data_IF_543726421394
#
_entry.id   IF_543726421394
#
_cell.length_a   1.000
_cell.length_b   1.000
_cell.length_c   1.000
_cell.angle_alpha   90.00
_cell.angle_beta   90.00
_cell.angle_gamma   90.00
#
_symmetry.space_group_name_H-M   'P 1'
#
loop_
_entity.id
_entity.type
_entity.pdbx_description
1 polymer ?
#
# COMPACT_ATOMS: atom_id res chain seq x y z
N UNK A 1 -10.78 43.74 -45.35
CA UNK A 1 -10.84 43.71 -43.85
C UNK A 1 -11.12 42.43 -43.07
N UNK A 2 -10.50 41.60 -42.99
CA UNK A 2 -9.52 40.86 -41.61
C UNK A 2 -10.46 41.27 -40.31
N UNK A 3 -10.41 40.22 -40.07
CA UNK A 3 -10.29 39.71 -38.75
C UNK A 3 -11.18 38.43 -38.27
N UNK A 4 -10.61 36.60 -39.06
CA UNK A 4 -9.62 36.32 -38.59
C UNK A 4 -10.38 36.00 -36.64
N UNK A 5 -10.55 34.81 -36.83
CA UNK A 5 -10.34 34.01 -35.33
C UNK A 5 -11.60 33.78 -34.43
N UNK A 6 -12.48 32.58 -34.38
CA UNK A 6 -13.28 32.04 -33.36
C UNK A 6 -13.17 30.66 -33.76
N UNK A 7 -11.69 30.27 -33.36
CA UNK A 7 -11.15 28.99 -32.70
C UNK A 7 -10.96 29.07 -31.05
N UNK A 8 -11.49 28.84 -30.33
CA UNK A 8 -10.88 28.88 -29.03
C UNK A 8 -11.92 27.96 -27.70
N UNK A 9 -11.99 26.47 -28.13
CA UNK A 9 -12.69 26.15 -27.25
C UNK A 9 -12.73 24.38 -27.32
N UNK A 10 -11.44 24.12 -28.19
CA UNK A 10 -10.97 22.90 -28.12
C UNK A 10 -10.29 22.49 -26.64
N UNK A 11 -10.10 23.32 -26.02
CA UNK A 11 -9.02 22.15 -24.48
C UNK A 11 -9.76 21.78 -23.16
N UNK A 12 -10.73 21.96 -23.21
CA UNK A 12 -11.86 21.82 -22.14
C UNK A 12 -11.84 19.87 -21.71
N UNK A 13 -11.53 19.49 -22.66
CA UNK A 13 -12.12 17.44 -22.72
C UNK A 13 -9.83 16.96 -22.30
N UNK A 14 -9.03 17.49 -21.78
CA UNK A 14 -7.68 17.64 -21.79
C UNK A 14 -7.73 16.72 -20.63
N UNK A 15 -8.45 16.46 -19.52
CA UNK A 15 -7.90 14.97 -18.13
C UNK A 15 -9.04 14.18 -18.51
N UNK A 16 -8.76 13.01 -18.73
CA UNK A 16 -9.32 12.09 -19.00
C UNK A 16 -8.62 11.43 -17.55
N UNK A 17 -9.20 11.63 -16.47
CA UNK A 17 -8.91 10.44 -15.21
C UNK A 17 -10.01 9.54 -15.28
N UNK A 18 -8.63 8.34 -15.32
CA UNK A 18 -8.62 7.23 -15.22
C UNK A 18 -9.12 6.90 -13.92
N UNK A 19 -10.48 6.28 -13.58
CA UNK A 19 -10.17 5.61 -12.61
C UNK A 19 -9.86 4.44 -12.22
N UNK A 20 -9.15 5.13 -10.92
CA UNK A 20 -7.54 3.65 -10.42
C UNK A 20 -8.81 2.59 -9.51
N UNK A 21 -9.74 2.31 -9.57
CA UNK A 21 -10.66 1.51 -9.25
C UNK A 21 -11.15 0.53 -10.11
N UNK A 22 -11.57 1.27 -11.49
CA UNK A 22 -12.51 -0.07 -12.70
C UNK A 22 -11.37 -0.99 -12.74
N UNK A 23 -12.11 -2.22 -12.54
CA UNK A 23 -11.71 -3.53 -12.81
C UNK A 23 -10.42 -3.92 -12.60
N UNK A 24 -9.77 -4.47 -11.06
CA UNK A 24 -8.98 -5.35 -10.51
C UNK A 24 -8.62 -6.21 -11.71
N UNK A 25 -7.12 -6.33 -12.74
CA UNK A 25 -7.52 -7.15 -14.11
C UNK A 25 -6.34 -7.94 -12.66
N UNK A 26 -6.43 -9.36 -12.93
CA UNK A 26 -5.41 -10.57 -11.62
C UNK A 26 -4.44 -10.26 -12.48
N UNK A 27 -3.03 -10.35 -11.49
CA UNK A 27 -1.85 -9.95 -11.56
C UNK A 27 -1.02 -11.07 -11.36
N UNK A 28 -0.87 -12.48 -12.51
CA UNK A 28 -0.01 -13.83 -12.34
C UNK A 28 1.25 -13.15 -12.24
N UNK A 29 1.81 -13.81 -11.39
CA UNK A 29 3.04 -14.37 -10.91
C UNK A 29 2.96 -15.62 -10.33
N UNK A 30 4.11 -16.47 -10.80
CA UNK A 30 4.89 -17.57 -11.01
C UNK A 30 5.01 -18.60 -9.28
N UNK A 31 5.16 -17.15 -8.44
CA UNK A 31 5.48 -17.76 -7.34
C UNK A 31 5.38 -16.39 -6.35
N UNK A 32 4.65 -16.47 -5.30
CA UNK A 32 4.49 -15.57 -4.27
C UNK A 32 4.39 -16.09 -3.18
N UNK A 33 6.31 -15.01 -2.71
CA UNK A 33 6.40 -15.38 -1.14
C UNK A 33 6.13 -14.60 -0.51
N UNK A 34 5.63 -14.73 0.91
CA UNK A 34 5.58 -13.95 1.89
C UNK A 34 5.99 -14.34 3.14
N UNK A 35 6.59 -12.60 4.04
CA UNK A 35 7.42 -13.11 4.84
C UNK A 35 7.00 -11.88 6.43
N UNK A 36 6.93 -12.40 6.97
CA UNK A 36 6.75 -11.31 8.17
C UNK A 36 5.18 -11.93 8.69
N UNK A 37 4.43 -9.87 8.51
CA UNK A 37 3.02 -9.80 8.88
C UNK A 37 2.05 -10.76 8.19
N UNK A 38 1.36 -11.61 8.45
CA UNK A 38 0.42 -12.47 8.01
C UNK A 38 -0.81 -11.85 7.33
N UNK A 39 -1.25 -11.47 8.35
CA UNK A 39 -2.30 -10.42 8.22
C UNK A 39 -2.26 -9.30 7.39
N UNK A 40 -1.26 -8.67 7.44
CA UNK A 40 -1.15 -7.40 6.35
C UNK A 40 -0.42 -7.78 4.77
N UNK A 41 0.16 -8.99 4.82
CA UNK A 41 0.65 -9.56 3.82
C UNK A 41 -0.60 -10.25 3.06
N UNK A 42 -1.51 -10.75 3.61
CA UNK A 42 -2.52 -11.00 2.92
C UNK A 42 -3.70 -9.87 2.29
N UNK A 43 -3.88 -8.83 3.18
CA UNK A 43 -5.15 -8.16 3.17
C UNK A 43 -4.24 -6.94 1.43
N UNK A 44 -2.11 -7.29 1.72
CA UNK A 44 -2.09 -6.40 0.50
C UNK A 44 -2.12 -7.61 -0.71
N UNK A 45 -2.36 -8.77 -0.69
CA UNK A 45 -2.39 -10.01 -1.79
C UNK A 45 -3.45 -9.77 -2.43
N UNK A 46 -4.75 -9.96 -1.55
CA UNK A 46 -6.18 -9.44 -1.83
C UNK A 46 -6.54 -8.25 -2.17
N UNK A 47 -5.94 -7.23 -1.98
CA UNK A 47 -6.55 -5.92 -2.54
C UNK A 47 -5.95 -5.54 -4.18
N UNK A 48 -4.66 -6.07 -3.97
CA UNK A 48 -4.09 -5.51 -5.48
C UNK A 48 -4.42 -7.25 -6.15
N UNK A 49 -4.84 -7.72 -5.91
CA UNK A 49 -5.73 -9.43 -6.55
C UNK A 49 -3.99 -9.57 -7.49
N UNK A 50 -2.81 -10.20 -6.45
CA UNK A 50 -2.05 -11.43 -6.73
C UNK A 50 -2.26 -12.69 -7.17
N UNK A 51 -1.97 -13.24 -8.09
CA UNK A 51 -2.44 -14.78 -8.54
C UNK A 51 -1.05 -15.39 -8.51
N UNK A 52 -1.13 -16.47 -7.90
CA UNK A 52 0.43 -17.36 -8.32
C UNK A 52 -0.26 -18.88 -9.32
N UNK A 53 0.61 -18.76 -10.46
CA UNK A 53 0.49 -19.77 -11.12
C UNK A 53 1.74 -20.38 -11.77
N UNK A 54 2.08 -21.14 -10.58
CA UNK A 54 3.61 -21.90 -11.04
C UNK A 54 3.81 -22.66 -12.82
N UNK A 55 2.86 -22.34 -13.65
CA UNK A 55 2.85 -22.61 -15.37
C UNK A 55 2.98 -21.24 -15.58
N UNK A 56 3.28 -20.31 -15.29
CA UNK A 56 3.01 -18.85 -15.49
C UNK A 56 4.17 -19.08 -16.60
N UNK A 57 3.93 -18.43 -18.11
CA UNK A 57 5.02 -18.19 -18.67
C UNK A 57 6.22 -17.10 -18.51
N UNK A 58 5.61 -15.70 -17.88
CA UNK A 58 6.46 -14.96 -17.54
C UNK A 58 7.26 -15.36 -16.22
N UNK A 59 8.32 -16.25 -16.31
CA UNK A 59 8.93 -16.74 -15.23
C UNK A 59 9.60 -15.59 -13.75
N UNK A 60 8.31 -14.19 -13.59
CA UNK A 60 8.49 -13.45 -12.41
C UNK A 60 7.73 -13.77 -11.17
N UNK A 61 8.63 -13.65 -10.61
CA UNK A 61 8.08 -14.23 -8.77
C UNK A 61 8.31 -12.54 -8.30
N UNK A 62 7.38 -12.66 -7.40
CA UNK A 62 6.93 -11.87 -6.22
C UNK A 62 7.16 -11.96 -4.68
N UNK A 63 8.42 -11.16 -4.21
CA UNK A 63 8.37 -11.16 -2.70
C UNK A 63 8.04 -10.41 -1.76
N UNK A 64 6.65 -10.54 -0.98
CA UNK A 64 6.72 -9.31 -0.23
C UNK A 64 6.91 -9.84 0.93
N UNK A 65 7.60 -8.82 1.46
CA UNK A 65 7.82 -8.62 3.44
C UNK A 65 7.48 -7.72 3.50
N UNK A 66 6.85 -7.77 5.32
CA UNK A 66 6.32 -7.09 6.05
C UNK A 66 6.63 -7.06 7.31
N UNK A 67 6.22 -6.30 8.08
CA UNK A 67 6.73 -5.46 9.46
C UNK A 67 5.91 -4.77 9.79
N UNK A 68 5.68 -4.81 11.34
CA UNK A 68 4.44 -3.89 11.86
C UNK A 68 5.48 -3.31 13.38
N UNK A 69 5.45 -2.31 13.87
CA UNK A 69 6.15 -1.68 15.02
C UNK A 69 4.64 -0.85 15.48
N UNK A 70 4.50 -0.97 16.62
CA UNK A 70 4.07 0.17 17.78
C UNK A 70 4.86 0.41 18.85
N UNK A 71 5.38 2.37 18.79
CA UNK A 71 6.39 2.74 19.66
C UNK A 71 5.46 3.48 20.88
N UNK A 72 5.89 3.61 22.13
CA UNK A 72 5.45 4.66 22.86
C UNK A 72 6.21 6.02 22.54
N UNK A 73 5.89 7.16 22.16
CA UNK A 73 6.60 8.28 21.75
C UNK A 73 6.55 9.05 22.70
N UNK A 74 5.58 8.98 23.70
CA UNK A 74 5.69 9.98 25.00
C UNK A 74 4.71 9.39 26.34
N UNK A 75 4.75 9.77 27.29
CA UNK A 75 4.72 9.42 28.91
C UNK A 75 4.36 10.45 30.14
N UNK A 76 3.23 10.53 30.10
CA UNK A 76 2.85 11.67 31.30
C UNK A 76 3.58 11.52 32.58
N UNK A 77 3.68 12.71 33.34
CA UNK A 77 3.99 12.64 35.01
C UNK A 77 4.14 11.73 35.84
N UNK A 78 2.95 10.51 35.25
CA UNK A 78 3.73 9.41 36.32
C UNK A 78 4.17 8.21 35.38
N UNK A 79 4.73 8.03 34.72
CA UNK A 79 5.57 7.60 33.61
C UNK A 79 4.73 6.59 32.53
N UNK A 80 3.47 6.90 32.59
CA UNK A 80 2.07 6.13 31.65
C UNK A 80 2.14 6.97 29.99
N UNK A 81 2.51 5.70 29.33
CA UNK A 81 2.28 6.04 27.85
C UNK A 81 1.06 7.47 27.48
N UNK A 82 1.54 8.32 26.67
CA UNK A 82 0.59 9.55 26.38
C UNK A 82 0.24 9.03 24.94
N UNK A 83 0.90 9.02 24.30
CA UNK A 83 0.89 8.71 22.56
C UNK A 83 1.56 7.39 21.89
N UNK A 84 1.21 6.92 21.12
CA UNK A 84 2.05 6.07 20.71
C UNK A 84 1.78 6.48 18.99
N UNK A 85 3.02 5.33 17.97
CA UNK A 85 3.09 5.94 16.50
C UNK A 85 3.21 4.28 16.37
N UNK A 86 1.94 3.77 15.38
CA UNK A 86 2.14 2.61 14.38
C UNK A 86 2.89 2.96 13.32
N UNK A 87 3.85 1.96 13.46
CA UNK A 87 4.29 2.34 11.57
C UNK A 87 4.45 0.60 10.98
N UNK A 88 4.24 0.41 9.61
CA UNK A 88 3.89 -0.34 8.60
C UNK A 88 5.05 -0.32 7.58
N UNK A 89 6.12 -1.23 7.72
CA UNK A 89 7.41 -1.24 6.62
C UNK A 89 6.92 -2.50 5.38
N UNK A 90 6.78 -2.33 4.33
CA UNK A 90 6.20 -3.41 3.32
C UNK A 90 7.41 -3.27 2.57
N UNK A 91 8.58 -4.57 1.66
CA UNK A 91 9.61 -4.56 0.99
C UNK A 91 8.66 -5.68 -0.60
N UNK A 92 8.86 -4.68 -1.21
CA UNK A 92 8.57 -5.57 -2.35
C UNK A 92 9.08 -5.75 -3.18
N UNK A 93 9.98 -7.25 -3.57
CA UNK A 93 10.75 -7.45 -4.72
C UNK A 93 10.04 -8.59 -5.51
N UNK A 94 10.50 -7.59 -6.70
CA UNK A 94 10.07 -8.67 -7.71
C UNK A 94 11.36 -9.30 -9.02
N UNK A 95 11.90 -10.53 -8.65
CA UNK A 95 12.56 -11.55 -9.52
C UNK A 95 12.11 -11.69 -10.66
N UNK A 96 13.36 -11.92 -11.93
CA UNK A 96 12.61 -12.88 -13.52
C UNK A 96 14.40 -13.53 -13.16
N UNK A 97 13.98 -15.21 -13.67
CA UNK A 97 15.21 -15.84 -13.85
C UNK A 97 16.06 -15.88 -12.42
N UNK A 98 15.38 -15.47 -11.03
CA UNK A 98 16.38 -15.49 -10.28
C UNK A 98 16.89 -13.82 -9.74
N UNK A 99 16.89 -13.02 -10.78
CA UNK A 99 17.47 -12.29 -10.47
C UNK A 99 16.20 -10.62 -10.43
N UNK A 100 16.83 -9.61 -9.57
CA UNK A 100 16.15 -8.62 -8.99
C UNK A 100 16.14 -7.46 -10.19
N UNK A 101 14.79 -7.70 -10.59
CA UNK A 101 14.35 -6.45 -11.68
C UNK A 101 13.19 -5.30 -11.64
N UNK A 102 12.99 -5.53 -9.69
CA UNK A 102 12.25 -4.35 -9.61
C UNK A 102 11.81 -4.49 -7.62
N UNK A 103 12.55 -3.09 -6.93
CA UNK A 103 12.48 -3.23 -5.70
C UNK A 103 11.72 -2.41 -5.35
N UNK A 104 11.24 -2.33 -4.08
CA UNK A 104 11.02 -1.00 -3.33
C UNK A 104 10.32 -1.30 -1.84
N UNK A 105 10.50 0.06 -1.17
CA UNK A 105 10.48 0.00 0.00
C UNK A 105 9.22 0.82 0.78
N UNK A 106 8.07 0.30 1.10
CA UNK A 106 7.28 1.57 1.43
C UNK A 106 7.18 1.81 3.05
N UNK A 107 6.97 2.39 3.56
CA UNK A 107 6.42 2.79 5.21
C UNK A 107 5.04 4.08 4.86
N UNK A 108 4.90 3.53 5.78
CA UNK A 108 3.41 4.45 6.73
C UNK A 108 3.65 4.05 8.15
N UNK A 109 3.15 5.17 8.69
CA UNK A 109 3.27 5.74 9.97
C UNK A 109 1.39 6.34 10.39
N UNK A 110 1.44 6.29 11.59
CA UNK A 110 0.18 7.22 12.09
C UNK A 110 0.23 7.23 13.85
N UNK A 111 0.00 8.64 14.40
CA UNK A 111 0.34 8.78 15.97
C UNK A 111 -0.52 9.28 16.25
N UNK A 112 -1.04 8.27 17.44
CA UNK A 112 -2.19 8.58 18.07
C UNK A 112 -1.98 8.38 20.10
N UNK A 113 -2.81 9.41 20.30
CA UNK A 113 -3.28 9.21 21.83
C UNK A 113 -3.35 8.23 22.77
N UNK A 114 -2.98 7.44 23.84
CA UNK A 114 -3.35 6.81 24.36
C UNK A 114 -5.57 7.11 24.44
N UNK A 115 -5.73 6.09 24.93
CA UNK A 115 -6.97 5.18 24.75
C UNK A 115 -7.07 4.81 26.41
N UNK A 116 -7.49 5.31 27.71
CA UNK A 116 -7.60 4.79 28.70
C UNK A 116 -8.26 3.39 29.07
N UNK A 117 -9.33 2.96 28.35
CA UNK A 117 -9.91 1.79 28.08
C UNK A 117 -8.43 1.16 26.86
N UNK A 118 -8.41 0.07 27.66
CA UNK A 118 -7.18 -1.09 27.05
C UNK A 118 -8.25 -2.22 25.46
N UNK A 119 -9.43 -2.16 26.01
CA UNK A 119 -9.93 -2.74 24.71
C UNK A 119 -10.40 -2.02 23.31
N UNK A 120 -10.54 -0.22 23.72
CA UNK A 120 -10.93 0.48 22.76
C UNK A 120 -9.64 0.92 22.28
N UNK A 121 -8.55 0.87 23.21
CA UNK A 121 -7.04 1.30 22.53
C UNK A 121 -6.89 -0.21 21.44
N UNK A 122 -7.16 -1.29 21.86
CA UNK A 122 -7.18 -2.38 21.05
C UNK A 122 -7.60 -2.35 19.21
N UNK A 123 -8.90 -1.80 19.65
CA UNK A 123 -9.42 -1.50 18.60
C UNK A 123 -9.20 -0.43 17.69
N UNK A 124 -8.55 0.51 18.18
CA UNK A 124 -8.39 1.41 17.31
C UNK A 124 -7.24 1.84 16.83
N UNK A 125 -5.98 0.44 17.30
CA UNK A 125 -5.03 0.38 16.95
C UNK A 125 -5.07 -0.67 15.74
N UNK A 126 -6.18 -1.28 15.68
CA UNK A 126 -6.33 -2.94 14.40
C UNK A 126 -7.03 -1.66 13.24
N UNK A 127 -7.60 -0.45 13.61
CA UNK A 127 -8.36 0.20 12.57
C UNK A 127 -6.94 1.17 12.14
N UNK A 128 -6.30 1.84 12.91
CA UNK A 128 -4.90 2.32 12.41
C UNK A 128 -4.15 1.21 11.27
N UNK A 129 -4.24 0.21 11.97
CA UNK A 129 -3.50 -0.98 11.25
C UNK A 129 -3.57 -0.85 9.97
N UNK A 130 -5.07 -1.14 9.64
CA UNK A 130 -5.88 -1.40 8.16
C UNK A 130 -5.81 0.00 7.29
N UNK A 131 -5.58 1.24 8.04
CA UNK A 131 -5.71 2.65 7.20
C UNK A 131 -4.44 2.19 6.89
N UNK A 132 -3.44 2.09 7.88
CA UNK A 132 -1.64 2.33 6.73
C UNK A 132 -2.07 1.20 5.61
N UNK A 133 -2.52 -0.06 6.03
CA UNK A 133 -2.27 -1.01 4.63
C UNK A 133 -2.66 -0.65 3.75
N UNK A 134 -3.92 -0.13 3.53
CA UNK A 134 -4.62 0.56 2.64
C UNK A 134 -3.94 1.44 1.71
N UNK A 135 -3.36 2.72 2.47
CA UNK A 135 -2.44 3.62 2.21
C UNK A 135 -1.22 2.94 1.43
N UNK A 136 -0.37 1.89 1.88
CA UNK A 136 0.12 1.30 1.28
C UNK A 136 0.09 0.10 0.09
N UNK A 137 -1.04 -0.10 -0.17
CA UNK A 137 -2.09 -0.78 -1.37
C UNK A 137 -2.21 0.38 -1.69
N UNK A 138 -2.54 1.43 -2.05
CA UNK A 138 -2.71 2.98 -2.94
C UNK A 138 -1.20 2.81 -3.11
N UNK A 139 -0.40 3.38 -2.45
CA UNK A 139 1.48 3.22 -3.05
C UNK A 139 1.73 2.19 -4.31
N UNK A 140 1.67 1.08 -3.73
CA UNK A 140 1.75 -0.15 -4.51
C UNK A 140 1.17 -0.33 -6.36
N UNK A 141 -0.31 0.11 -5.89
CA UNK A 141 -0.80 0.17 -7.39
C UNK A 141 -0.14 1.44 -8.10
N UNK A 142 0.20 2.68 -7.71
CA UNK A 142 0.91 3.62 -8.42
C UNK A 142 2.19 2.84 -9.05
N UNK A 143 2.68 2.13 -7.71
CA UNK A 143 4.15 2.07 -8.38
C UNK A 143 4.22 0.75 -9.18
N UNK A 144 3.49 0.25 -9.61
CA UNK A 144 3.07 -1.11 -10.40
C UNK A 144 2.41 -0.54 -11.43
N UNK A 145 1.79 0.81 -11.68
CA UNK A 145 0.88 1.84 -12.45
C UNK A 145 -0.40 0.92 -12.84
N UNK A 146 -0.92 0.09 -11.75
CA UNK A 146 -2.28 -0.99 -12.05
C UNK A 146 -3.29 0.24 -10.76
#
# INVERSE_FOLDING_TARGET
MTKKFLILFFFLTACGYEPLYINKEEIIYKKITLIGEKLINRKIISSINFKEDSKYIDNNEIILESSKKIDTTSRNAKGQAKTFRSNITVKLTILKDNEVIKEKTFNESFSYQNIDNKYDLFTYQNNVEENLVNKIVDNLNIFLKI
#
